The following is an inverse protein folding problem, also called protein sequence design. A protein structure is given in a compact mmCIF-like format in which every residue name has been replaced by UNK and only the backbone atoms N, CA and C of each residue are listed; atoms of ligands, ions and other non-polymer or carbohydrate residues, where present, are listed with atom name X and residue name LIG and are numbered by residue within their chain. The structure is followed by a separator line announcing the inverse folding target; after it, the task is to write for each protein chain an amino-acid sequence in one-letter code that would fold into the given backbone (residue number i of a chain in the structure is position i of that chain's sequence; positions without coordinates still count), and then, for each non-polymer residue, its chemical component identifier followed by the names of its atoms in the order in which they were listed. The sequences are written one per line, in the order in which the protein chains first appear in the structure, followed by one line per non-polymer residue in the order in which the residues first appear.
data_IF_489898444224
#
_entry.id   IF_489898444224
#
_cell.length_a   1.000
_cell.length_b   1.000
_cell.length_c   1.000
_cell.angle_alpha   90.00
_cell.angle_beta   90.00
_cell.angle_gamma   90.00
#
_symmetry.space_group_name_H-M   'P 1'
#
loop_
_entity.id
_entity.type
_entity.pdbx_description
1 polymer ?
#
# COMPACT_ATOMS: atom_id res chain seq x y z
N UNK A 1 2.53 -29.40 5.90
CA UNK A 1 1.24 -28.25 4.94
C UNK A 1 1.99 -28.35 3.56
N UNK A 2 0.84 -28.59 2.48
CA UNK A 2 1.29 -28.63 0.91
C UNK A 2 1.27 -27.29 0.75
N UNK A 3 2.31 -27.17 -0.23
CA UNK A 3 2.81 -25.52 -0.87
C UNK A 3 1.66 -25.28 -2.16
N UNK A 4 1.05 -24.45 -1.89
CA UNK A 4 0.35 -24.01 -3.35
C UNK A 4 1.22 -23.08 -4.04
N UNK A 5 1.12 -22.79 -5.64
CA UNK A 5 1.75 -21.96 -6.05
C UNK A 5 1.32 -20.50 -6.66
N UNK A 6 1.17 -19.45 -6.08
CA UNK A 6 0.47 -18.44 -7.36
C UNK A 6 1.06 -17.18 -7.85
N UNK A 7 0.42 -17.20 -8.89
CA UNK A 7 1.16 -16.47 -9.88
C UNK A 7 0.63 -14.96 -9.78
N UNK A 8 1.66 -14.10 -9.51
CA UNK A 8 1.30 -12.14 -9.20
C UNK A 8 1.68 -11.78 -11.01
N UNK A 9 -0.22 -11.22 -10.80
CA UNK A 9 -0.16 -10.37 -12.19
C UNK A 9 0.88 -9.25 -12.61
N UNK A 10 1.32 -8.86 -13.67
CA UNK A 10 2.44 -7.89 -14.09
C UNK A 10 2.05 -6.60 -13.18
N UNK A 11 0.59 -6.01 -13.50
CA UNK A 11 0.23 -5.08 -12.19
C UNK A 11 -0.25 -5.52 -10.74
N UNK A 12 0.19 -4.99 -9.91
CA UNK A 12 0.41 -5.16 -8.68
C UNK A 12 -0.56 -4.52 -7.77
N UNK A 13 -0.81 -5.25 -6.18
CA UNK A 13 -2.30 -4.39 -5.51
C UNK A 13 -0.76 -4.48 -4.82
N UNK A 14 -0.46 -3.14 -4.35
CA UNK A 14 0.39 -2.78 -3.21
C UNK A 14 0.14 -2.17 -2.33
N UNK A 15 0.21 -2.54 -1.17
CA UNK A 15 -0.34 -1.79 0.35
C UNK A 15 0.80 -1.00 0.88
N UNK A 16 0.61 0.48 1.09
CA UNK A 16 1.42 1.32 1.64
C UNK A 16 0.86 1.62 2.92
N UNK A 17 2.03 1.17 4.10
CA UNK A 17 1.54 1.76 5.27
C UNK A 17 2.81 2.11 5.99
N UNK A 18 2.94 3.27 6.49
CA UNK A 18 3.85 4.32 7.14
C UNK A 18 3.41 4.72 8.81
N UNK A 19 4.17 4.46 9.99
CA UNK A 19 3.82 5.28 11.45
C UNK A 19 4.32 7.07 10.85
N UNK A 20 3.69 7.75 11.44
CA UNK A 20 4.23 8.87 11.72
C UNK A 20 5.31 9.60 11.31
N UNK A 21 6.01 9.03 11.91
CA UNK A 21 8.03 9.23 11.78
C UNK A 21 8.30 8.90 10.22
N UNK A 22 7.92 7.92 9.73
CA UNK A 22 8.09 7.76 8.36
C UNK A 22 8.00 7.76 7.64
N UNK A 23 6.56 8.77 7.55
CA UNK A 23 5.56 8.94 6.51
C UNK A 23 6.45 9.77 5.20
N UNK A 24 7.38 11.05 5.73
CA UNK A 24 8.46 11.63 4.78
C UNK A 24 9.46 10.87 4.05
N UNK A 25 9.88 9.57 5.14
CA UNK A 25 10.54 9.11 4.11
C UNK A 25 9.96 7.86 2.85
N UNK A 26 8.80 7.69 3.54
CA UNK A 26 7.44 7.02 2.39
C UNK A 26 7.48 7.88 1.50
N UNK A 27 7.17 8.95 1.22
CA UNK A 27 6.95 10.43 0.31
C UNK A 27 8.11 10.04 -0.77
N UNK A 28 9.61 10.19 0.55
CA UNK A 28 10.65 10.61 -0.50
C UNK A 28 10.86 9.40 -1.82
N UNK A 29 10.62 7.81 -1.14
CA UNK A 29 11.02 6.82 -1.81
C UNK A 29 9.48 6.65 -3.15
N UNK A 30 8.38 7.09 -2.79
CA UNK A 30 7.12 6.80 -3.64
C UNK A 30 7.87 8.23 -4.96
N UNK A 31 8.04 9.63 -4.01
CA UNK A 31 8.52 11.07 -5.84
C UNK A 31 9.86 10.00 -6.67
N UNK A 32 10.50 9.08 -5.82
CA UNK A 32 11.96 8.82 -7.35
C UNK A 32 11.39 7.05 -7.56
N UNK A 33 10.34 6.31 -7.00
CA UNK A 33 9.33 5.84 -8.02
C UNK A 33 8.35 5.88 -8.83
N UNK A 34 7.66 7.20 -8.90
CA UNK A 34 6.32 7.43 -9.64
C UNK A 34 6.41 6.47 -10.55
N UNK A 35 7.34 6.49 -11.47
CA UNK A 35 6.90 5.93 -13.20
C UNK A 35 6.62 4.49 -13.00
N UNK A 36 6.67 3.85 -11.91
CA UNK A 36 6.75 2.43 -11.93
C UNK A 36 5.52 2.43 -10.98
N UNK A 37 5.30 3.08 -10.12
CA UNK A 37 4.26 2.93 -9.15
C UNK A 37 2.90 3.15 -9.71
N UNK A 38 2.92 4.01 -10.71
CA UNK A 38 1.79 4.38 -11.42
C UNK A 38 1.04 3.20 -12.41
N UNK A 39 1.09 2.67 -12.45
CA UNK A 39 1.14 1.25 -13.02
C UNK A 39 0.56 0.24 -12.82
N UNK A 40 0.33 0.68 -11.40
CA UNK A 40 -0.30 -0.65 -9.97
C UNK A 40 -1.12 0.23 -9.59
N UNK A 41 -1.92 -0.94 -8.39
CA UNK A 41 -3.37 -0.53 -7.59
C UNK A 41 -2.71 -0.14 -6.24
N UNK A 42 -2.58 1.21 -5.80
CA UNK A 42 -2.36 1.55 -4.65
C UNK A 42 -3.31 1.74 -3.62
N UNK A 43 -2.95 0.86 -2.34
CA UNK A 43 -3.92 1.02 -1.50
C UNK A 43 -2.57 1.58 -0.16
N UNK A 44 -3.59 2.56 0.71
CA UNK A 44 -2.55 3.11 2.27
C UNK A 44 -3.94 3.31 3.35
N UNK A 45 -3.54 3.11 4.57
CA UNK A 45 -3.85 3.83 5.70
C UNK A 45 -4.46 5.06 5.42
N UNK A 46 -5.50 5.32 6.56
CA UNK A 46 -5.95 6.93 6.36
C UNK A 46 -5.32 7.57 6.02
N UNK A 47 -4.26 8.15 6.96
CA UNK A 47 -3.59 9.51 6.80
C UNK A 47 -2.67 9.70 5.52
N UNK A 48 -1.98 8.20 5.75
CA UNK A 48 -0.55 8.27 4.90
C UNK A 48 -1.02 8.03 3.05
N UNK A 49 -2.45 7.34 2.61
CA UNK A 49 -2.80 7.51 1.24
C UNK A 49 -3.09 9.10 1.35
N UNK A 50 -4.04 9.78 1.97
CA UNK A 50 -4.29 11.59 1.78
C UNK A 50 -2.51 11.98 1.60
N UNK A 51 -2.17 11.71 2.49
CA UNK A 51 -0.64 12.47 2.39
C UNK A 51 0.65 11.93 0.67
N UNK A 52 0.10 10.64 0.42
CA UNK A 52 0.75 10.20 -0.94
C UNK A 52 -0.16 11.42 -2.07
N UNK A 53 -1.82 11.13 -1.98
CA UNK A 53 -2.54 11.42 -3.13
C UNK A 53 -1.85 12.84 -3.04
N UNK A 54 -1.60 14.12 -2.12
CA UNK A 54 -1.59 15.33 -1.90
C UNK A 54 -0.35 15.71 -2.70
N UNK A 55 0.67 14.81 -2.47
CA UNK A 55 2.24 15.18 -2.63
C UNK A 55 3.01 14.70 -4.14
N UNK A 56 2.12 13.37 -4.65
CA UNK A 56 1.97 12.22 -5.67
C UNK A 56 1.18 12.54 -6.61
N UNK A 57 0.30 13.06 -6.21
CA UNK A 57 -0.72 12.85 -7.12
C UNK A 57 -1.29 11.31 -7.62
N UNK A 58 -0.42 10.17 -6.96
CA UNK A 58 -0.87 8.65 -6.98
C UNK A 58 -2.36 8.66 -6.99
N UNK A 59 -3.23 7.71 -7.36
CA UNK A 59 -4.25 7.15 -7.38
C UNK A 59 -4.29 6.34 -6.08
N UNK A 60 -4.97 6.70 -5.10
CA UNK A 60 -4.94 5.84 -3.70
C UNK A 60 -6.02 5.37 -3.21
N UNK A 61 -5.95 3.82 -2.87
CA UNK A 61 -7.38 3.60 -2.47
C UNK A 61 -7.19 3.52 -0.87
N UNK A 62 -7.73 4.48 -0.14
CA UNK A 62 -7.83 4.36 1.40
C UNK A 62 -8.78 3.46 2.09
N UNK A 63 -7.88 3.42 2.86
CA UNK A 63 -7.97 2.32 4.11
C UNK A 63 -8.44 3.02 5.24
N UNK A 64 -9.01 2.31 6.10
CA UNK A 64 -8.84 2.96 7.59
C UNK A 64 -7.48 3.13 8.05
N UNK A 65 -6.91 4.56 9.04
CA UNK A 65 -6.00 4.26 9.50
C UNK A 65 -5.74 3.66 10.73
N UNK A 66 -4.23 2.99 11.26
CA UNK A 66 -3.72 2.05 11.33
C UNK A 66 -4.48 2.19 13.05
N UNK A 67 -4.87 3.17 14.32
CA UNK A 67 -5.46 3.49 15.18
C UNK A 67 -6.81 2.73 15.31
N UNK A 68 -7.82 2.94 14.11
CA UNK A 68 -8.75 2.63 13.41
C UNK A 68 -9.13 1.13 13.08
N UNK A 69 -7.47 0.63 13.55
CA UNK A 69 -7.89 -0.99 12.77
C UNK A 69 -7.53 -0.83 11.68
N UNK A 70 -7.12 0.00 10.60
CA UNK A 70 -6.53 -0.33 8.91
C UNK A 70 -5.74 -1.27 8.88
N UNK A 71 -4.54 -1.68 9.84
CA UNK A 71 -3.53 -2.59 9.87
C UNK A 71 -4.19 -3.80 9.72
N UNK A 72 -5.31 -4.33 10.41
CA UNK A 72 -6.15 -5.52 10.73
C UNK A 72 -6.52 -5.63 9.06
N UNK A 73 -7.65 -4.76 8.86
CA UNK A 73 -8.18 -4.61 7.34
C UNK A 73 -7.07 -4.91 6.27
N UNK A 74 -6.35 -4.64 6.49
CA UNK A 74 -5.14 -5.12 5.25
C UNK A 74 -4.60 -6.25 5.84
N UNK A 75 -4.73 -6.86 6.49
CA UNK A 75 -3.76 -8.04 7.64
C UNK A 75 -4.92 -9.15 6.87
N UNK A 76 -6.09 -8.61 6.94
CA UNK A 76 -7.82 -9.66 6.26
C UNK A 76 -7.51 -10.17 4.96
N UNK A 77 -7.03 -8.72 3.90
CA UNK A 77 -6.58 -8.72 2.55
C UNK A 77 -5.74 -9.44 2.35
N UNK A 78 -4.51 -9.14 2.73
CA UNK A 78 -3.33 -10.20 2.71
C UNK A 78 -3.83 -11.75 2.54
N UNK A 79 -4.25 -12.19 3.53
CA UNK A 79 -4.73 -13.29 3.91
C UNK A 79 -5.85 -14.02 2.94
N UNK A 80 -6.77 -13.33 2.72
CA UNK A 80 -7.60 -13.23 0.96
C UNK A 80 -6.82 -13.11 0.12
N UNK A 81 -5.39 -12.95 -0.16
CA UNK A 81 -4.94 -13.41 -1.35
C UNK A 81 -4.92 -11.74 -2.02
N UNK A 82 -5.73 -10.72 -1.92
CA UNK A 82 -5.70 -9.46 -2.53
C UNK A 82 -4.85 -8.45 -2.42
N UNK A 83 -3.60 -8.23 -1.63
CA UNK A 83 -2.39 -7.73 -2.03
C UNK A 83 -1.46 -8.58 -2.13
N UNK A 84 -0.20 -7.99 -3.25
CA UNK A 84 0.62 -9.08 -3.94
C UNK A 84 2.17 -8.26 -3.21
N UNK A 85 2.02 -7.13 -2.33
CA UNK A 85 3.20 -6.66 -2.16
C UNK A 85 2.24 -5.52 -0.66
N UNK A 86 3.57 -5.96 0.53
CA UNK A 86 3.01 -4.84 1.28
C UNK A 86 4.81 -4.12 1.47
N UNK A 87 4.55 -2.71 1.38
CA UNK A 87 5.83 -1.49 2.40
C UNK A 87 5.24 -1.32 3.44
N UNK A 88 5.75 -1.43 4.17
CA UNK A 88 5.66 -1.04 5.99
C UNK A 88 6.75 0.18 6.26
#
# INVERSE_FOLDING_TARGET
MESVIRRLEKSKNIALVAHDHRKLSLLTWLKKHISVLKIHKLFATGTTGNLIHQHTRLNIVNMLSGPMRGDQQLGAMIAEQKFDILIF
#
